data_IF_017972357280
#
_entry.id   IF_017972357280
#
_cell.length_a   1.000
_cell.length_b   1.000
_cell.length_c   1.000
_cell.angle_alpha   90.00
_cell.angle_beta   90.00
_cell.angle_gamma   90.00
#
_symmetry.space_group_name_H-M   'P 1'
#
loop_
_entity.id
_entity.type
_entity.pdbx_description
1 polymer ?
#
# COMPACT_ATOMS: atom_id res chain seq x y z
N UNK A 1 4.09 12.86 -13.02
CA UNK A 1 3.59 13.24 -12.00
C UNK A 1 4.03 12.32 -10.03
N UNK A 2 2.99 12.33 -9.38
CA UNK A 2 3.58 11.78 -7.86
C UNK A 2 5.64 11.75 -7.50
N UNK A 3 6.07 13.23 -7.44
CA UNK A 3 7.07 13.56 -7.26
C UNK A 3 7.82 12.67 -5.96
N UNK A 4 7.30 12.70 -5.02
CA UNK A 4 7.65 11.79 -4.27
C UNK A 4 7.07 10.37 -3.14
N UNK A 5 6.52 9.92 -4.75
CA UNK A 5 5.66 8.97 -4.23
C UNK A 5 7.13 7.40 -3.71
N UNK A 6 8.30 6.97 -4.30
CA UNK A 6 9.06 6.75 -3.87
C UNK A 6 9.97 6.96 -2.33
N UNK A 7 9.42 7.57 -1.80
CA UNK A 7 10.41 8.88 -0.40
C UNK A 7 10.26 7.97 0.57
N UNK A 8 8.98 7.49 0.69
CA UNK A 8 8.63 6.37 1.91
C UNK A 8 8.95 5.10 1.33
N UNK A 9 9.13 4.66 0.20
CA UNK A 9 9.93 3.46 0.09
C UNK A 9 11.13 3.16 0.05
N UNK A 10 12.02 4.14 -0.14
CA UNK A 10 13.81 4.24 0.26
C UNK A 10 13.61 4.08 1.61
N UNK A 11 12.79 4.29 2.62
CA UNK A 11 13.20 3.96 3.55
C UNK A 11 12.77 2.73 4.30
N UNK A 12 11.25 2.33 4.12
CA UNK A 12 10.62 1.50 4.19
C UNK A 12 11.02 -0.08 3.72
N UNK A 13 11.29 0.22 2.81
CA UNK A 13 11.75 -1.48 2.20
C UNK A 13 13.03 -1.88 2.72
N UNK A 14 14.29 -0.84 3.05
CA UNK A 14 15.73 -1.38 4.00
C UNK A 14 15.21 -2.09 4.79
N UNK A 15 13.87 -0.86 5.65
CA UNK A 15 13.60 -1.60 6.99
C UNK A 15 13.32 -2.85 7.43
N UNK A 16 12.18 -3.33 6.16
CA UNK A 16 11.50 -4.96 6.39
C UNK A 16 12.41 -5.77 5.74
N UNK A 17 13.67 -5.72 4.89
CA UNK A 17 14.56 -6.88 4.56
C UNK A 17 15.20 -7.13 5.61
N UNK A 18 15.96 -6.33 6.65
CA UNK A 18 16.08 -6.41 7.89
C UNK A 18 15.67 -6.92 9.41
N UNK A 19 14.07 -7.18 8.66
CA UNK A 19 13.50 -7.93 10.08
C UNK A 19 13.58 -9.24 10.15
N UNK A 20 13.60 -9.66 11.60
CA UNK A 20 13.61 -10.75 11.67
C UNK A 20 12.40 -10.96 11.95
N UNK A 21 11.99 -12.62 12.47
CA UNK A 21 10.59 -13.48 12.14
C UNK A 21 9.86 -12.88 13.59
N UNK A 22 10.94 -12.39 14.44
CA UNK A 22 10.18 -12.20 15.90
C UNK A 22 9.88 -10.48 15.50
N UNK A 23 10.32 -9.91 15.04
CA UNK A 23 9.97 -8.46 14.80
C UNK A 23 8.68 -8.32 13.58
N UNK A 24 8.75 -8.96 12.71
CA UNK A 24 7.74 -9.42 11.83
C UNK A 24 6.19 -9.50 12.69
N UNK A 25 6.33 -10.51 14.00
CA UNK A 25 5.16 -10.81 14.45
C UNK A 25 4.61 -10.20 15.46
N UNK A 26 5.60 -9.21 16.26
CA UNK A 26 5.56 -8.83 17.47
C UNK A 26 4.06 -7.89 17.69
N UNK A 27 3.60 -7.97 18.48
CA UNK A 27 2.25 -8.03 19.47
C UNK A 27 2.04 -6.46 20.17
N UNK A 28 3.02 -5.99 20.73
CA UNK A 28 2.75 -4.83 21.23
C UNK A 28 1.99 -3.65 20.97
N UNK A 29 0.78 -3.83 19.44
CA UNK A 29 -0.25 -3.20 18.61
C UNK A 29 -0.99 -4.04 18.47
N UNK A 30 -2.17 -3.74 18.14
CA UNK A 30 -3.43 -4.69 17.45
C UNK A 30 -3.27 -5.01 16.26
N UNK A 31 -1.98 -4.80 15.49
CA UNK A 31 -1.42 -5.11 14.42
C UNK A 31 -0.26 -5.20 14.40
N UNK A 32 0.56 -6.56 13.55
CA UNK A 32 1.78 -6.96 13.50
C UNK A 32 2.16 -6.03 12.10
N UNK A 33 3.32 -6.10 12.18
CA UNK A 33 3.86 -5.63 10.48
C UNK A 33 4.15 -6.35 9.82
N UNK A 34 3.72 -7.74 9.76
CA UNK A 34 3.38 -8.60 8.95
C UNK A 34 2.00 -8.49 8.06
N UNK A 35 0.95 -7.98 9.37
CA UNK A 35 -0.73 -7.37 8.71
C UNK A 35 -0.52 -6.30 8.23
N UNK A 36 0.35 -5.07 8.80
CA UNK A 36 0.27 -4.29 8.06
C UNK A 36 0.97 -4.14 6.80
N UNK A 37 2.21 -4.51 6.53
CA UNK A 37 2.61 -4.71 4.96
C UNK A 37 1.35 -6.04 4.26
N UNK A 38 0.83 -7.03 4.52
CA UNK A 38 0.12 -7.63 3.66
C UNK A 38 -1.72 -6.67 3.19
N UNK A 39 -1.63 -6.19 4.58
CA UNK A 39 -2.94 -5.16 3.90
C UNK A 39 -3.02 -3.58 3.19
N UNK A 40 -1.15 -3.41 2.87
CA UNK A 40 -0.82 -2.30 1.43
C UNK A 40 -0.94 -3.07 0.41
N UNK A 41 -0.28 -4.22 0.66
CA UNK A 41 -0.36 -4.36 -0.66
C UNK A 41 -2.02 -5.12 -1.31
N UNK A 42 -2.58 -5.63 -0.56
CA UNK A 42 -4.31 -6.01 -0.84
C UNK A 42 -4.84 -4.47 -1.19
N UNK A 43 -4.90 -3.50 -0.39
CA UNK A 43 -5.39 -2.27 -0.73
C UNK A 43 -5.06 -1.98 -1.86
N UNK A 44 -3.54 -1.90 -2.46
CA UNK A 44 -3.51 -1.31 -3.25
C UNK A 44 -3.53 -2.17 -4.43
N UNK A 45 -3.70 -3.68 -4.40
CA UNK A 45 -4.70 -4.30 -5.47
C UNK A 45 -5.65 -4.07 -5.79
N UNK A 46 -6.25 -3.95 -4.77
CA UNK A 46 -8.02 -3.44 -5.02
C UNK A 46 -8.33 -2.17 -5.54
N UNK A 47 -7.83 -1.32 -5.12
CA UNK A 47 -7.81 0.22 -5.52
C UNK A 47 -6.87 0.52 -7.45
N UNK A 48 -6.05 0.11 -7.24
CA UNK A 48 -4.92 0.45 -8.62
C UNK A 48 -6.17 -0.90 -9.50
N UNK A 49 -5.49 -2.37 -9.71
CA UNK A 49 -6.35 -3.34 -10.44
C UNK A 49 -7.93 -3.54 -10.64
N UNK A 50 -8.62 -3.52 -9.03
CA UNK A 50 -9.82 -3.82 -9.08
C UNK A 50 -10.62 -2.78 -9.88
N UNK A 51 -10.51 -1.82 -8.58
CA UNK A 51 -11.46 -0.92 -9.00
C UNK A 51 -11.12 0.23 -10.00
N UNK A 52 -9.35 0.55 -9.73
CA UNK A 52 -9.07 1.44 -11.14
C UNK A 52 -9.22 0.81 -13.00
N UNK A 53 -8.71 -0.33 -12.98
CA UNK A 53 -8.17 -0.95 -14.15
C UNK A 53 -9.71 -1.73 -14.57
N UNK A 54 -10.61 -2.57 -13.31
CA UNK A 54 -11.52 -3.35 -13.55
C UNK A 54 -10.77 -4.98 -13.90
N UNK A 55 -9.95 -4.90 -12.94
CA UNK A 55 -8.95 -6.49 -13.16
C UNK A 55 -9.72 -7.07 -12.25
N UNK A 56 -9.14 -8.79 -12.34
CA UNK A 56 -9.14 -9.13 -11.54
C UNK A 56 -8.04 -8.96 -10.10
N UNK A 57 -8.40 -9.41 -8.73
CA UNK A 57 -6.90 -9.51 -8.17
C UNK A 57 -5.97 -10.33 -8.63
N UNK A 58 -4.53 -9.39 -8.43
CA UNK A 58 -3.91 -10.14 -9.09
C UNK A 58 -2.73 -10.52 -7.35
N UNK A 59 -3.14 -10.62 -6.29
CA UNK A 59 -2.66 -11.40 -5.00
C UNK A 59 -3.53 -12.88 -5.15
N UNK A 60 -2.56 -13.68 -5.38
CA UNK A 60 -3.00 -14.88 -5.43
C UNK A 60 -2.14 -15.94 -3.80
N UNK A 61 -3.52 -16.10 -2.70
CA UNK A 61 -3.28 -16.46 -1.62
C UNK A 61 -2.01 -16.57 -0.90
N UNK A 62 -2.55 -17.20 0.45
CA UNK A 62 -2.03 -16.65 1.98
C UNK A 62 -0.41 -17.17 1.85
N UNK A 63 0.00 -17.76 0.96
CA UNK A 63 1.61 -18.89 1.02
C UNK A 63 2.82 -17.70 0.64
N UNK A 64 2.27 -16.48 0.53
CA UNK A 64 3.55 -15.32 0.17
C UNK A 64 3.86 -14.68 1.53
N UNK A 65 5.13 -14.87 1.38
CA UNK A 65 5.72 -13.64 2.17
C UNK A 65 5.42 -12.00 2.66
N UNK A 66 4.39 -11.31 3.51
CA UNK A 66 4.03 -10.28 3.45
C UNK A 66 4.73 -9.06 2.44
N UNK A 67 6.32 -9.20 2.51
CA UNK A 67 7.38 -8.59 2.00
C UNK A 67 7.53 -8.57 -0.08
N UNK A 68 7.23 -9.76 0.08
CA UNK A 68 7.54 -10.43 -1.37
C UNK A 68 5.90 -10.23 -2.57
N UNK A 69 5.01 -10.10 -1.71
CA UNK A 69 3.76 -9.55 -2.25
C UNK A 69 3.64 -8.46 -2.30
N UNK A 70 4.16 -7.16 -1.63
CA UNK A 70 4.21 -5.83 -1.42
C UNK A 70 5.06 -5.62 -2.56
N UNK A 71 6.44 -6.58 -2.20
CA UNK A 71 6.72 -5.74 -3.37
C UNK A 71 6.53 -5.99 -5.31
N UNK A 72 6.14 -7.13 -5.47
CA UNK A 72 4.83 -7.62 -6.59
C UNK A 72 4.26 -6.12 -7.03
N UNK A 73 2.94 -6.36 -5.95
CA UNK A 73 1.44 -5.31 -6.42
C UNK A 73 2.60 -3.89 -6.53
N UNK A 74 3.56 -3.43 -5.94
CA UNK A 74 4.32 -2.30 -5.81
C UNK A 74 5.39 -1.99 -7.55
N UNK A 75 5.86 -3.13 -7.77
CA UNK A 75 6.10 -2.98 -9.05
C UNK A 75 5.19 -3.11 -10.41
N UNK A 76 3.89 -3.69 -10.33
CA UNK A 76 3.15 -4.13 -10.85
C UNK A 76 2.27 -2.53 -11.17
N UNK A 77 2.18 -1.59 -9.78
CA UNK A 77 1.07 -0.79 -10.13
C UNK A 77 2.54 0.36 -10.55
N UNK A 78 3.39 0.35 -10.50
CA UNK A 78 4.71 1.39 -11.05
C UNK A 78 4.60 0.88 -12.78
N UNK A 79 4.17 0.07 -13.21
CA UNK A 79 4.26 -0.51 -14.57
C UNK A 79 2.92 0.23 -14.66
N UNK A 80 1.69 0.26 -14.24
CA UNK A 80 0.47 1.27 -14.78
C UNK A 80 0.99 2.55 -14.85
N UNK A 81 1.23 3.25 -13.52
CA UNK A 81 1.73 4.21 -14.08
C UNK A 81 2.54 5.08 -14.86
N UNK A 82 3.72 4.16 -15.86
CA UNK A 82 4.36 4.26 -16.61
C UNK A 82 3.71 4.09 -17.97
N UNK A 83 2.52 3.29 -18.02
CA UNK A 83 2.12 2.90 -19.51
C UNK A 83 0.37 3.55 -19.39
N UNK A 84 -0.09 3.97 -18.35
CA UNK A 84 -1.20 5.08 -18.37
C UNK A 84 -0.92 6.35 -19.21
N UNK A 85 -1.84 6.01 -20.32
CA UNK A 85 -1.90 7.11 -21.62
C UNK A 85 -2.79 8.49 -20.61
N UNK A 86 -2.14 9.99 -21.11
CA UNK A 86 -2.24 11.09 -20.78
C UNK A 86 -3.56 10.86 -20.21
N UNK A 87 -4.86 10.99 -21.45
CA UNK A 87 -6.20 10.82 -21.23
C UNK A 87 -6.96 10.40 -20.38
N UNK A 88 -6.41 9.11 -19.88
CA UNK A 88 -6.94 8.37 -18.49
C UNK A 88 -7.02 8.71 -17.45
N UNK A 89 -5.42 9.95 -16.85
CA UNK A 89 -5.64 10.22 -15.33
C UNK A 89 -6.68 11.08 -15.14
N UNK A 90 -7.63 11.91 -15.77
CA UNK A 90 -8.54 12.41 -15.37
C UNK A 90 -10.09 11.52 -15.22
N UNK A 91 -9.87 10.39 -15.78
CA UNK A 91 -11.22 9.60 -15.99
C UNK A 91 -11.48 9.18 -14.88
N UNK A 92 -13.07 9.12 -14.49
CA UNK A 92 -13.67 9.09 -13.59
C UNK A 92 -13.38 7.49 -13.59
N UNK A 93 -13.40 7.32 -12.15
CA UNK A 93 -13.51 6.14 -11.65
C UNK A 93 -14.74 5.93 -11.05
N UNK A 94 -15.48 4.53 -11.31
CA UNK A 94 -16.65 3.83 -10.29
C UNK A 94 -16.28 3.20 -8.86
N UNK A 95 -16.47 3.53 -7.98
CA UNK A 95 -16.23 3.04 -6.74
C UNK A 95 -17.44 2.97 -6.06
N UNK A 96 -16.97 1.43 -5.50
CA UNK A 96 -18.43 0.52 -5.32
C UNK A 96 -18.94 1.26 -4.01
N UNK A 97 -20.08 1.03 -3.54
CA UNK A 97 -20.35 1.49 -2.13
C UNK A 97 -20.07 0.74 -0.97
N UNK A 98 -19.28 1.43 -0.37
CA UNK A 98 -18.96 0.77 1.22
C UNK A 98 -20.12 0.12 2.17
N UNK A 99 -19.82 -1.07 2.88
CA UNK A 99 -20.75 -1.24 4.35
C UNK A 99 -20.69 0.05 5.39
N UNK A 100 -19.63 0.30 5.52
CA UNK A 100 -19.71 1.76 6.56
C UNK A 100 -20.20 3.00 6.26
N UNK A 101 -20.16 3.23 4.75
CA UNK A 101 -20.89 4.48 4.31
C UNK A 101 -19.91 5.25 3.57
N UNK A 102 -18.50 4.82 3.65
CA UNK A 102 -17.51 5.53 3.17
C UNK A 102 -17.89 5.90 1.64
N UNK A 103 -16.91 6.97 1.38
CA UNK A 103 -17.20 7.82 0.29
C UNK A 103 -16.42 8.30 -0.31
N UNK A 104 -15.81 8.22 -1.10
CA UNK A 104 -14.72 9.29 -1.43
C UNK A 104 -15.02 10.71 -1.74
N UNK A 105 -14.16 11.34 -1.00
CA UNK A 105 -14.27 13.34 -0.63
C UNK A 105 -15.20 13.97 -1.74
N UNK A 106 -14.22 13.44 -2.97
CA UNK A 106 -14.18 14.08 -4.45
C UNK A 106 -14.46 12.91 -5.34
N UNK A 107 -15.07 13.69 -6.40
CA UNK A 107 -15.32 12.87 -7.82
C UNK A 107 -13.98 11.71 -8.35
N UNK A 108 -13.59 10.19 -7.53
CA UNK A 108 -12.63 9.63 -7.84
C UNK A 108 -11.93 9.56 -9.30
N UNK A 109 -10.50 10.01 -9.68
CA UNK A 109 -9.97 9.79 -10.90
C UNK A 109 -9.22 9.27 -10.89
N UNK A 110 -8.38 8.50 -12.34
CA UNK A 110 -7.28 7.52 -12.12
C UNK A 110 -5.57 8.49 -11.38
N UNK A 111 -6.44 10.04 -11.10
CA UNK A 111 -5.23 10.62 -10.24
C UNK A 111 -5.65 10.36 -8.99
N UNK A 112 -6.87 10.54 -8.55
CA UNK A 112 -7.05 10.44 -7.24
C UNK A 112 -6.76 8.98 -6.27
N UNK A 113 -6.98 7.56 -7.24
CA UNK A 113 -6.38 6.40 -6.82
C UNK A 113 -4.83 6.32 -6.19
N UNK A 114 -4.35 6.62 -7.46
CA UNK A 114 -2.85 6.65 -7.16
C UNK A 114 -2.86 7.61 -5.78
N UNK A 115 -2.94 8.96 -5.74
CA UNK A 115 -2.48 10.15 -4.97
C UNK A 115 -3.21 9.17 -2.95
N UNK A 116 -4.51 8.26 -3.24
CA UNK A 116 -5.25 7.92 -2.33
C UNK A 116 -4.09 6.47 -1.63
N UNK A 117 -3.53 5.83 -2.57
CA UNK A 117 -3.01 4.59 -2.31
C UNK A 117 -1.41 5.12 -1.81
N UNK A 118 -0.79 6.22 -2.02
CA UNK A 118 -0.07 6.71 -1.81
C UNK A 118 0.66 7.57 -0.38
N UNK A 119 -0.40 8.07 -0.49
CA UNK A 119 -1.43 8.62 1.12
C UNK A 119 -1.31 7.24 2.06
N UNK A 120 -2.11 6.07 1.84
CA UNK A 120 -2.83 5.20 2.76
C UNK A 120 -1.24 4.36 3.06
N UNK A 121 0.20 4.37 2.00
CA UNK A 121 1.02 3.54 2.40
C UNK A 121 1.85 4.59 3.10
N UNK A 122 1.83 5.87 2.93
CA UNK A 122 2.87 6.88 4.06
C UNK A 122 1.76 6.44 5.50
N UNK A 123 0.54 6.57 5.67
CA UNK A 123 0.25 6.16 7.08
C UNK A 123 0.49 5.25 6.94
N UNK A 124 0.15 3.99 6.49
CA UNK A 124 1.09 2.83 7.30
C UNK A 124 2.43 2.50 8.29
N UNK A 125 3.26 3.06 6.80
CA UNK A 125 4.29 3.47 7.02
C UNK A 125 5.12 3.72 8.39
N UNK A 126 4.23 5.05 8.78
CA UNK A 126 4.10 5.77 10.20
C UNK A 126 3.10 4.80 11.37
N UNK A 127 2.41 3.76 10.70
CA UNK A 127 2.17 2.65 11.86
C UNK A 127 3.31 2.03 12.21
N UNK A 128 3.99 1.29 11.32
CA UNK A 128 5.24 0.37 11.79
C UNK A 128 6.32 1.19 12.68
N UNK A 129 6.52 2.42 12.37
CA UNK A 129 7.06 3.19 13.25
C UNK A 129 6.74 2.56 14.16
N UNK A 130 5.68 2.85 15.09
CA UNK A 130 4.57 3.11 16.33
C UNK A 130 5.25 1.86 16.89
N UNK A 131 4.64 0.55 15.88
CA UNK A 131 4.86 -0.55 16.41
C UNK A 131 6.30 -1.35 16.33
N UNK A 132 7.26 -0.50 15.85
CA UNK A 132 8.54 -0.63 16.13
C UNK A 132 9.27 -0.38 17.83
N UNK A 133 8.47 1.18 17.43
CA UNK A 133 9.06 1.60 19.14
C UNK A 133 8.39 1.09 20.29
N UNK A 134 7.25 0.82 20.20
CA UNK A 134 6.33 0.27 21.21
C UNK A 134 7.02 -1.14 21.91
N UNK A 135 7.94 -1.74 20.85
CA UNK A 135 8.31 -3.40 21.30
C UNK A 135 10.12 -2.97 21.12
N UNK A 136 10.63 -1.97 21.38
CA UNK A 136 11.80 -1.58 21.90
C UNK A 136 12.60 -1.63 20.65
N UNK A 137 12.54 -2.19 19.13
CA UNK A 137 12.94 -1.66 18.24
C UNK A 137 13.41 -0.70 17.55
N UNK A 138 14.62 -0.32 16.92
CA UNK A 138 14.44 1.03 16.00
C UNK A 138 13.48 1.02 14.58
N UNK A 139 12.74 1.55 14.35
CA UNK A 139 11.88 1.79 13.63
C UNK A 139 12.95 2.50 12.09
N UNK A 140 12.08 2.57 11.39
CA UNK A 140 12.22 2.91 9.55
C UNK A 140 13.11 4.44 9.80
N UNK A 141 14.57 4.87 8.99
CA UNK A 141 14.88 5.52 9.05
C UNK A 141 13.91 7.04 8.33
N UNK A 142 13.05 7.64 9.61
CA UNK A 142 12.53 8.93 8.67
C UNK A 142 13.36 10.59 9.27
#
# INVERSE_FOLDING_TARGET
>A
MFQYRNDVRKILIPYLQNLTPQQWNADAYHNTISWVIEHMAQTEDYWIFQIGLGEGSRISGDDQHPLEQYLLIREQTDQVLYSLPAKDWDRLIDVPDFSDGWQPPSDPTMSWLFHHVYSHEAYHTGQIGVIASLNGFDGPLF
#
